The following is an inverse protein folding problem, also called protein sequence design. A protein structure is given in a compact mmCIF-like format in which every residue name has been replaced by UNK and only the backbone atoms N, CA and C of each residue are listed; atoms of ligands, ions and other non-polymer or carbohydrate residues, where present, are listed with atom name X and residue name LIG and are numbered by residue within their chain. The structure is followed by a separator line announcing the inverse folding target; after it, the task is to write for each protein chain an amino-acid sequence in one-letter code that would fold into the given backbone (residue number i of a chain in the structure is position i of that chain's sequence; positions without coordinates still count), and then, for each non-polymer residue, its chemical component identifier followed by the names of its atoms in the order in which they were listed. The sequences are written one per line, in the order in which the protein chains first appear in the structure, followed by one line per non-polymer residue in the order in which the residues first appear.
data_IF_968066420484
#
_entry.id   IF_968066420484
#
_cell.length_a   1.000
_cell.length_b   1.000
_cell.length_c   1.000
_cell.angle_alpha   90.00
_cell.angle_beta   90.00
_cell.angle_gamma   90.00
#
_symmetry.space_group_name_H-M   'P 1'
#
loop_
_entity.id
_entity.type
_entity.pdbx_description
1 polymer ?
#
# COMPACT_ATOMS: atom_id res chain seq x y z
N UNK A 1 -6.69 -3.08 -9.19
CA UNK A 1 -5.80 -3.52 -7.60
C UNK A 1 -5.39 -5.18 -8.71
N UNK A 2 -6.46 -6.08 -9.44
CA UNK A 2 -5.58 -7.40 -9.65
C UNK A 2 -4.71 -8.16 -10.73
N UNK A 3 -4.36 -7.19 -11.77
CA UNK A 3 -3.51 -7.32 -12.75
C UNK A 3 -1.76 -6.50 -12.30
N UNK A 4 -1.43 -6.31 -11.64
CA UNK A 4 0.11 -6.57 -10.86
C UNK A 4 0.00 -7.63 -9.72
N UNK A 5 -0.87 -8.31 -9.07
CA UNK A 5 -1.09 -9.30 -8.65
C UNK A 5 -0.97 -10.59 -9.17
N UNK A 6 -1.65 -10.88 -10.21
CA UNK A 6 -1.80 -11.66 -10.86
C UNK A 6 0.24 -12.58 -10.89
N UNK A 7 0.93 -12.03 -11.67
CA UNK A 7 2.13 -12.61 -11.93
C UNK A 7 2.93 -12.62 -10.85
N UNK A 8 2.78 -11.97 -9.61
CA UNK A 8 3.30 -12.00 -8.15
C UNK A 8 3.41 -13.33 -7.92
N UNK A 9 2.10 -14.48 -8.35
CA UNK A 9 1.76 -15.50 -7.28
C UNK A 9 1.66 -15.44 -6.04
N UNK A 10 1.57 -16.26 -5.39
CA UNK A 10 0.88 -16.22 -3.69
C UNK A 10 1.50 -15.52 -2.83
N UNK A 11 0.93 -14.78 -1.82
CA UNK A 11 1.81 -13.65 -0.86
C UNK A 11 2.47 -15.08 -0.15
N UNK A 12 3.70 -15.32 0.08
CA UNK A 12 4.62 -15.77 0.90
C UNK A 12 4.59 -15.48 2.57
N UNK A 13 4.94 -14.17 2.46
CA UNK A 13 4.89 -12.99 4.00
C UNK A 13 5.03 -12.00 3.58
N UNK A 14 4.72 -10.92 4.59
CA UNK A 14 4.44 -9.91 4.57
C UNK A 14 4.93 -9.31 5.73
N UNK A 15 5.60 -8.52 6.03
CA UNK A 15 5.89 -7.93 7.30
C UNK A 15 5.96 -5.78 7.38
N UNK A 16 5.37 -5.52 8.52
CA UNK A 16 5.26 -4.16 8.43
C UNK A 16 6.69 -3.29 8.43
N UNK A 17 6.75 -2.71 7.40
CA UNK A 17 8.31 -1.81 7.58
C UNK A 17 8.37 -0.51 8.09
N UNK A 18 7.20 0.36 7.83
CA UNK A 18 6.50 1.65 8.80
C UNK A 18 5.28 1.85 7.80
N UNK A 19 5.21 2.62 9.22
CA UNK A 19 3.53 3.75 8.74
C UNK A 19 4.09 5.30 9.25
N UNK A 20 3.61 6.15 8.13
CA UNK A 20 3.50 7.65 8.00
C UNK A 20 2.71 8.28 7.51
N UNK A 21 2.06 8.61 9.24
CA UNK A 21 1.02 9.83 8.64
C UNK A 21 1.08 10.84 7.92
N UNK A 22 0.04 11.76 7.25
CA UNK A 22 0.57 12.61 6.24
C UNK A 22 -0.88 13.02 5.86
N UNK A 23 -0.52 14.79 5.90
CA UNK A 23 -2.40 15.40 5.45
C UNK A 23 -2.07 15.89 4.06
N UNK A 24 -0.71 15.74 3.06
CA UNK A 24 -0.91 16.21 1.80
C UNK A 24 0.11 15.00 1.35
N UNK A 25 -0.27 14.84 0.06
CA UNK A 25 0.47 14.12 -0.95
C UNK A 25 1.22 14.39 -2.03
N UNK A 26 2.19 14.65 -2.61
CA UNK A 26 2.12 14.64 -4.43
C UNK A 26 1.08 14.19 -5.53
N UNK A 27 0.47 14.77 -6.20
CA UNK A 27 -0.30 14.60 -6.79
C UNK A 27 -1.80 14.24 -6.30
N UNK A 28 -2.07 14.55 -5.23
CA UNK A 28 -3.44 13.83 -4.42
C UNK A 28 -3.76 14.67 -3.44
N UNK A 29 -5.33 15.59 -3.73
CA UNK A 29 -6.01 16.59 -2.76
C UNK A 29 -5.22 16.18 -1.08
N UNK A 30 -5.28 16.78 -0.78
CA UNK A 30 -5.36 17.39 1.01
C UNK A 30 -6.52 16.36 1.70
N UNK A 31 -6.17 15.85 2.60
CA UNK A 31 -6.51 14.67 3.31
C UNK A 31 -5.96 14.13 4.44
N UNK A 32 -6.19 13.03 5.08
CA UNK A 32 -5.63 12.26 5.75
C UNK A 32 -5.16 10.83 5.34
N UNK A 33 -4.00 11.25 5.44
CA UNK A 33 -2.97 9.72 4.80
C UNK A 33 -2.47 8.82 5.80
N UNK A 34 -2.54 7.55 5.48
CA UNK A 34 -1.37 6.40 6.06
C UNK A 34 -0.55 5.94 5.08
N UNK A 35 0.41 6.73 4.88
CA UNK A 35 1.63 5.59 3.34
C UNK A 35 2.18 4.74 4.56
N UNK A 36 2.00 3.43 4.41
CA UNK A 36 1.91 2.13 5.04
C UNK A 36 3.54 1.26 3.98
N UNK A 37 4.67 0.85 4.06
CA UNK A 37 5.26 -0.06 4.05
C UNK A 37 5.17 -1.22 4.24
N UNK A 38 5.29 -2.32 2.97
CA UNK A 38 5.85 -3.70 3.87
C UNK A 38 6.87 -4.27 2.89
N UNK A 39 7.43 -5.26 3.97
CA UNK A 39 8.51 -5.68 2.63
C UNK A 39 7.38 -7.29 2.61
N UNK A 40 7.82 -7.59 1.30
CA UNK A 40 6.79 -9.07 1.49
C UNK A 40 7.46 -10.02 0.49
N UNK A 41 7.18 -10.80 0.34
CA UNK A 41 7.69 -12.52 -0.44
C UNK A 41 6.49 -12.43 -0.92
N UNK A 42 6.84 -12.93 -2.36
CA UNK A 42 5.57 -13.74 -3.24
C UNK A 42 6.04 -14.86 -4.23
N UNK A 43 5.23 -15.78 -4.29
CA UNK A 43 6.18 -16.95 -4.95
C UNK A 43 7.02 -16.63 -6.22
N UNK A 44 6.78 -15.46 -7.20
CA UNK A 44 7.35 -15.04 -8.29
C UNK A 44 8.33 -14.22 -8.10
N UNK A 45 8.22 -13.27 -6.89
CA UNK A 45 8.93 -12.42 -6.44
C UNK A 45 9.34 -12.18 -4.69
N UNK A 46 10.64 -13.02 -4.65
CA UNK A 46 11.11 -13.09 -2.92
C UNK A 46 11.12 -11.87 -2.45
N UNK A 47 10.71 -10.91 -2.89
CA UNK A 47 11.84 -9.29 -2.33
C UNK A 47 10.72 -8.29 -3.10
N UNK A 48 9.78 -7.83 -2.35
CA UNK A 48 8.92 -6.93 -2.74
C UNK A 48 8.88 -5.81 -1.84
N UNK A 49 8.94 -4.53 -2.11
CA UNK A 49 8.53 -3.49 -1.22
C UNK A 49 6.73 -3.10 -1.87
N UNK A 50 5.93 -3.91 -0.94
CA UNK A 50 4.36 -3.02 -1.27
C UNK A 50 4.35 -1.65 -0.03
N UNK A 51 3.70 -0.94 -1.35
CA UNK A 51 2.92 0.67 -0.38
C UNK A 51 1.68 0.66 -0.13
N UNK A 52 1.43 0.96 0.61
CA UNK A 52 -0.49 0.51 0.94
C UNK A 52 -0.42 2.31 1.21
N UNK A 53 -1.55 2.97 0.54
CA UNK A 53 -2.18 4.68 1.06
C UNK A 53 -3.19 4.59 1.29
N UNK A 54 -3.63 3.99 2.56
CA UNK A 54 -5.37 4.57 3.07
C UNK A 54 -5.30 6.07 2.99
N UNK A 55 -6.24 6.37 2.79
CA UNK A 55 -7.30 7.91 2.65
C UNK A 55 -8.33 7.81 3.62
N UNK A 56 -8.37 8.96 5.12
CA UNK A 56 -9.65 9.07 5.78
C UNK A 56 -10.70 9.53 4.71
N UNK A 57 -12.17 8.74 4.59
CA UNK A 57 -12.92 9.41 3.89
C UNK A 57 -14.07 10.13 4.93
N UNK A 58 -14.74 10.74 4.03
CA UNK A 58 -15.66 11.99 4.40
C UNK A 58 -16.56 11.42 5.53
N UNK A 59 -16.95 10.12 5.44
CA UNK A 59 -17.62 9.07 6.15
C UNK A 59 -16.76 8.98 7.59
N UNK A 60 -15.42 9.15 7.96
CA UNK A 60 -14.56 8.75 8.61
C UNK A 60 -13.64 7.40 8.97
N UNK A 61 -14.68 6.60 7.82
CA UNK A 61 -13.99 5.25 7.42
C UNK A 61 -12.41 5.55 6.08
N UNK A 62 -11.66 4.42 6.97
CA UNK A 62 -10.13 4.48 5.82
C UNK A 62 -10.77 3.38 4.74
N UNK A 63 -10.23 3.93 3.31
CA UNK A 63 -10.21 3.23 2.52
C UNK A 63 -8.71 3.53 1.01
N UNK A 64 -8.44 2.51 0.99
CA UNK A 64 -7.08 2.17 0.36
C UNK A 64 -7.25 3.26 -0.74
N UNK A 65 -6.15 4.28 -0.72
CA UNK A 65 -6.45 5.25 -2.26
C UNK A 65 -5.57 5.23 -3.07
N UNK A 66 -4.14 4.03 -2.73
CA UNK A 66 -2.94 3.84 -3.83
C UNK A 66 -2.72 2.24 -2.76
N UNK A 67 -2.58 1.98 -3.96
CA UNK A 67 -1.59 0.27 -3.87
C UNK A 67 -0.73 0.37 -5.52
N UNK A 68 0.59 0.25 -4.47
CA UNK A 68 1.59 0.16 -5.36
C UNK A 68 2.60 -1.20 -4.95
N UNK A 69 2.79 -1.67 -5.67
CA UNK A 69 4.79 -3.10 -5.43
C UNK A 69 5.64 -2.80 -6.58
N UNK A 70 6.98 -2.70 -5.66
CA UNK A 70 8.04 -2.72 -6.89
C UNK A 70 8.87 -3.73 -6.32
#
# INVERSE_FOLDING_TARGET
MQAIRKPLGKNISRELKSKRYRTSLPGAPDGKYVVIQFKSSFENKKSALETVTPMLDKDGKWRVSGYYIK
#
